data_IF_661189929619
#
_entry.id   IF_661189929619
#
_cell.length_a   1.000
_cell.length_b   1.000
_cell.length_c   1.000
_cell.angle_alpha   90.00
_cell.angle_beta   90.00
_cell.angle_gamma   90.00
#
_symmetry.space_group_name_H-M   'P 1'
#
loop_
_entity.id
_entity.type
_entity.pdbx_description
1 polymer ?
#
# COMPACT_ATOMS: atom_id res chain seq x y z
N UNK A 1 -16.93 13.42 3.21
CA UNK A 1 -16.32 12.92 3.91
C UNK A 1 -15.49 12.54 2.89
N UNK A 2 -13.64 12.06 3.50
CA UNK A 2 -12.49 12.00 2.16
C UNK A 2 -12.75 10.68 1.88
N UNK A 3 -12.35 10.38 0.69
CA UNK A 3 -12.66 8.66 0.21
C UNK A 3 -11.27 8.44 0.92
N UNK A 4 -10.09 9.02 1.41
CA UNK A 4 -9.27 8.35 2.51
C UNK A 4 -9.56 7.66 3.78
N UNK A 5 -11.15 7.96 4.51
CA UNK A 5 -11.53 7.97 5.48
C UNK A 5 -12.26 6.41 5.59
N UNK A 6 -11.47 4.99 6.29
CA UNK A 6 -12.28 3.62 6.13
C UNK A 6 -13.69 4.05 6.34
N UNK A 7 -14.34 3.07 6.04
CA UNK A 7 -15.89 2.80 6.09
C UNK A 7 -16.25 2.73 7.73
N UNK A 8 -15.58 1.73 8.11
CA UNK A 8 -15.80 1.54 9.71
C UNK A 8 -14.73 2.48 10.33
N UNK A 9 -14.85 3.04 11.66
CA UNK A 9 -13.78 3.70 12.49
C UNK A 9 -13.04 2.81 13.07
N UNK A 10 -11.64 3.06 13.52
CA UNK A 10 -10.91 2.81 14.17
C UNK A 10 -10.33 2.94 15.13
N UNK A 11 -10.12 2.06 16.16
CA UNK A 11 -10.07 2.72 17.87
C UNK A 11 -8.61 1.63 17.65
N UNK A 12 -7.49 2.41 18.75
CA UNK A 12 -6.08 1.87 18.66
C UNK A 12 -6.23 2.14 19.98
N UNK A 13 -5.05 0.95 20.16
CA UNK A 13 -4.05 0.59 21.41
C UNK A 13 -3.50 2.17 21.76
N UNK A 14 -2.59 1.78 23.11
CA UNK A 14 -1.49 2.94 23.51
C UNK A 14 -0.36 2.76 22.76
N UNK A 15 -0.08 2.26 21.80
CA UNK A 15 1.16 1.91 21.12
C UNK A 15 0.74 2.77 19.89
N UNK A 16 -0.28 2.85 19.41
CA UNK A 16 -0.39 3.09 17.95
C UNK A 16 -0.62 4.12 18.48
N UNK A 17 -0.98 5.31 16.86
CA UNK A 17 -1.10 6.71 17.15
C UNK A 17 -2.19 7.02 16.99
N UNK A 18 -3.05 7.90 17.50
CA UNK A 18 -4.07 8.22 17.76
C UNK A 18 -4.06 10.01 17.61
N UNK A 19 -4.08 10.70 16.21
CA UNK A 19 -3.64 11.82 15.75
C UNK A 19 -4.58 12.72 16.56
N UNK A 20 -3.81 13.96 17.02
CA UNK A 20 -5.01 15.03 17.84
C UNK A 20 -5.29 16.34 17.17
N UNK A 21 -5.09 16.04 16.08
CA UNK A 21 -5.79 17.43 14.55
C UNK A 21 -7.17 16.59 14.21
N UNK A 22 -8.09 17.87 14.13
CA UNK A 22 -9.43 17.40 14.21
C UNK A 22 -9.61 16.63 12.55
N UNK A 23 -8.62 17.48 11.59
CA UNK A 23 -8.86 16.93 9.90
C UNK A 23 -8.34 15.54 9.61
N UNK A 24 -7.46 15.33 10.97
CA UNK A 24 -6.74 13.56 10.76
C UNK A 24 -7.53 12.80 10.58
N UNK A 25 -7.77 11.37 10.18
CA UNK A 25 -8.56 10.17 9.91
C UNK A 25 -7.66 9.26 10.08
N UNK A 26 -8.10 8.14 10.33
CA UNK A 26 -7.82 6.57 10.55
C UNK A 26 -7.52 6.59 8.87
N UNK A 27 -6.01 6.41 8.19
CA UNK A 27 -5.96 6.21 6.99
C UNK A 27 -5.16 4.97 7.21
N UNK A 28 -4.32 4.63 7.99
CA UNK A 28 -3.65 3.33 8.40
C UNK A 28 -4.19 2.30 9.56
N UNK A 29 -3.82 1.16 9.22
CA UNK A 29 -4.17 -0.02 10.46
C UNK A 29 -3.98 0.66 12.06
N UNK A 30 -2.49 1.52 11.91
CA UNK A 30 -2.41 1.82 13.36
C UNK A 30 -2.59 3.39 13.56
N UNK A 31 -3.27 3.78 12.95
CA UNK A 31 -3.90 5.12 13.02
C UNK A 31 -5.56 5.22 13.36
N UNK A 32 -5.81 5.80 14.50
CA UNK A 32 -7.16 5.92 15.11
C UNK A 32 -7.61 7.02 14.29
N UNK A 33 -9.07 6.48 14.57
CA UNK A 33 -10.23 7.85 14.56
C UNK A 33 -10.03 8.74 15.72
N UNK A 34 -10.06 9.77 15.62
CA UNK A 34 -9.53 10.74 16.73
C UNK A 34 -11.08 11.51 16.96
N UNK A 35 -12.51 11.47 15.47
CA UNK A 35 -13.23 12.57 15.60
C UNK A 35 -14.64 11.17 16.00
N UNK A 36 -14.89 10.77 16.71
CA UNK A 36 -16.08 9.58 17.01
C UNK A 36 -16.99 10.35 18.01
N UNK A 37 -17.90 10.00 17.54
CA UNK A 37 -19.45 10.19 18.12
C UNK A 37 -20.22 9.19 18.36
N UNK A 38 -20.77 8.88 19.69
CA UNK A 38 -21.49 7.76 20.45
C UNK A 38 -23.02 8.00 19.31
N UNK A 39 -23.54 6.75 18.80
CA UNK A 39 -24.66 6.79 18.47
C UNK A 39 -25.79 6.88 19.25
N UNK A 40 -25.87 6.82 20.62
CA UNK A 40 -26.94 6.43 21.50
C UNK A 40 -26.87 7.71 22.21
N UNK A 41 -26.35 7.87 22.27
CA UNK A 41 -25.86 9.35 23.12
C UNK A 41 -25.84 10.93 22.43
N UNK A 42 -25.15 11.00 21.29
CA UNK A 42 -24.79 11.67 20.49
C UNK A 42 -23.54 12.27 20.86
N UNK A 43 -23.00 12.39 21.96
CA UNK A 43 -21.97 12.87 22.66
C UNK A 43 -20.61 11.99 21.89
N UNK A 44 -19.93 13.61 21.74
CA UNK A 44 -18.32 12.91 21.37
C UNK A 44 -17.63 11.98 22.13
N UNK A 45 -16.61 10.88 21.48
CA UNK A 45 -15.94 10.01 22.13
C UNK A 45 -14.57 10.70 22.78
N UNK A 46 -14.39 10.58 24.19
CA UNK A 46 -13.14 11.21 24.24
C UNK A 46 -12.52 10.10 24.62
N UNK A 47 -10.69 10.35 24.45
CA UNK A 47 -9.80 9.34 24.92
C UNK A 47 -8.87 9.05 25.72
N UNK A 48 -8.45 8.73 26.25
CA UNK A 48 -7.12 8.92 27.72
C UNK A 48 -6.42 7.62 27.47
N UNK A 49 -5.23 7.72 27.64
CA UNK A 49 -3.96 6.72 28.16
C UNK A 49 -3.64 6.34 29.68
N UNK A 50 -4.54 5.61 30.45
CA UNK A 50 -4.38 5.87 31.67
C UNK A 50 -2.78 5.10 32.10
N UNK A 51 -2.18 5.88 33.27
CA UNK A 51 -0.69 5.41 33.16
C UNK A 51 -0.83 4.03 33.93
N UNK A 52 0.52 3.14 33.58
CA UNK A 52 0.65 2.00 33.94
C UNK A 52 -0.71 0.69 32.71
N UNK A 53 -1.37 1.41 32.43
CA UNK A 53 -2.56 0.70 32.03
C UNK A 53 -2.63 -0.19 30.79
N UNK A 54 -1.48 -0.02 29.98
CA UNK A 54 -1.32 -1.05 28.50
C UNK A 54 -2.52 -1.12 27.74
N UNK A 55 -3.70 -0.08 28.03
CA UNK A 55 -4.75 0.08 27.23
C UNK A 55 -4.92 1.86 27.11
N UNK A 56 -5.61 1.82 26.06
CA UNK A 56 -6.64 3.38 25.50
C UNK A 56 -7.57 3.18 25.92
N UNK A 57 -8.12 4.26 26.73
CA UNK A 57 -9.82 4.03 26.57
C UNK A 57 -10.29 5.11 26.31
N UNK A 58 -11.56 4.64 25.73
CA UNK A 58 -12.48 5.28 25.14
C UNK A 58 -14.04 5.43 25.81
N UNK A 59 -14.46 6.80 25.79
CA UNK A 59 -15.51 6.62 26.82
C UNK A 59 -16.87 7.88 26.16
N UNK A 60 -17.82 7.67 26.56
CA UNK A 60 -18.78 9.18 25.92
C UNK A 60 -19.92 8.82 28.00
N UNK A 61 -20.77 9.53 27.73
CA UNK A 61 -22.03 9.15 28.90
C UNK A 61 -21.98 8.52 29.09
N UNK A 62 -22.69 7.32 28.49
CA UNK A 62 -23.37 6.10 28.23
C UNK A 62 -22.49 4.73 28.05
N UNK A 63 -21.11 4.93 27.58
CA UNK A 63 -20.67 3.72 27.54
C UNK A 63 -19.15 4.15 27.68
N UNK A 64 -18.33 3.06 27.59
CA UNK A 64 -16.60 3.04 28.07
C UNK A 64 -16.25 1.58 27.41
N UNK A 65 -15.30 2.17 26.65
CA UNK A 65 -14.35 0.92 26.07
C UNK A 65 -12.59 1.09 26.06
N UNK A 66 -12.05 -0.04 26.99
CA UNK A 66 -10.67 -0.12 27.12
C UNK A 66 -10.31 -1.31 25.70
N UNK A 67 -9.44 -0.63 24.54
CA UNK A 67 -8.96 -0.94 23.89
C UNK A 67 -7.23 -1.46 23.44
N UNK A 68 -6.71 -2.23 23.55
CA UNK A 68 -5.55 -2.94 24.12
C UNK A 68 -4.73 -2.71 22.68
N UNK A 69 -5.33 -3.19 21.47
CA UNK A 69 -4.49 -2.81 20.20
C UNK A 69 -5.42 -2.06 19.19
N UNK A 70 -5.56 -2.49 17.70
CA UNK A 70 -6.49 -1.78 16.94
C UNK A 70 -7.82 -2.78 16.84
N UNK A 71 -8.88 -1.95 16.84
CA UNK A 71 -10.04 -2.50 16.06
C UNK A 71 -10.98 -1.72 15.20
N UNK A 72 -11.61 -2.54 14.44
CA UNK A 72 -12.87 -1.75 13.67
C UNK A 72 -14.38 -1.80 14.55
N UNK A 73 -14.44 -0.46 14.37
CA UNK A 73 -15.98 -0.35 15.07
C UNK A 73 -16.93 -0.87 13.90
N UNK A 74 -17.67 -1.81 14.31
CA UNK A 74 -18.94 -3.10 13.34
C UNK A 74 -18.17 -3.52 12.39
N UNK A 75 -16.51 -3.33 12.29
CA UNK A 75 -16.06 -4.55 11.58
C UNK A 75 -15.82 -5.57 12.14
N UNK A 76 -15.62 -5.93 13.01
CA UNK A 76 -15.24 -6.83 14.37
C UNK A 76 -16.76 -7.56 14.05
N UNK A 77 -16.68 -9.34 14.37
CA UNK A 77 -17.62 -10.20 14.41
C UNK A 77 -18.78 -9.76 15.79
N UNK A 78 -20.36 -9.64 15.90
CA UNK A 78 -20.70 -8.93 16.56
C UNK A 78 -21.45 -9.63 17.65
N UNK A 79 -20.78 -10.81 17.46
CA UNK A 79 -20.88 -11.78 18.43
C UNK A 79 -19.80 -12.32 19.67
N UNK A 80 -18.56 -11.62 18.81
CA UNK A 80 -17.07 -11.69 19.68
C UNK A 80 -17.15 -10.71 20.43
N UNK A 81 -17.68 -9.05 19.78
CA UNK A 81 -17.23 -8.25 20.32
C UNK A 81 -18.60 -6.92 19.74
N UNK A 82 -19.49 -7.24 20.75
CA UNK A 82 -20.57 -6.23 20.76
C UNK A 82 -20.38 -4.84 21.64
N UNK A 83 -19.11 -4.77 22.02
CA UNK A 83 -18.98 -3.76 22.89
C UNK A 83 -18.18 -2.84 21.75
N UNK A 84 -17.86 -3.05 20.81
CA UNK A 84 -17.25 -2.21 19.92
C UNK A 84 -18.10 -1.74 18.57
N UNK A 85 -19.63 -1.74 19.02
CA UNK A 85 -20.25 -1.36 17.98
C UNK A 85 -20.65 0.13 18.40
N UNK A 86 -21.70 0.99 18.07
CA UNK A 86 -22.32 2.09 18.53
C UNK A 86 -21.50 3.79 18.50
N UNK A 87 -20.53 3.55 17.96
CA UNK A 87 -19.66 4.49 17.96
C UNK A 87 -20.07 4.88 16.14
N UNK A 88 -19.59 6.11 15.82
CA UNK A 88 -19.69 6.23 14.35
C UNK A 88 -18.45 7.42 14.19
N UNK A 89 -17.89 7.77 12.89
CA UNK A 89 -17.54 9.23 12.70
C UNK A 89 -17.74 9.97 12.13
N UNK A 90 -17.53 11.59 13.57
CA UNK A 90 -18.57 12.60 13.38
C UNK A 90 -17.82 13.30 11.77
N UNK A 91 -17.59 13.18 10.98
CA UNK A 91 -17.16 14.27 9.68
C UNK A 91 -15.69 14.87 10.60
N UNK A 92 -14.83 15.05 9.64
CA UNK A 92 -13.41 15.88 9.18
C UNK A 92 -13.90 17.14 8.54
N UNK A 93 -12.88 17.79 9.39
CA UNK A 93 -12.59 19.03 8.19
C UNK A 93 -11.71 19.43 7.52
N UNK A 94 -11.80 19.97 6.33
CA UNK A 94 -10.86 19.72 5.13
C UNK A 94 -9.79 20.43 5.94
N UNK A 95 -8.19 20.18 5.73
CA UNK A 95 -7.02 20.28 5.73
C UNK A 95 -7.24 21.26 4.43
N UNK A 96 -7.22 22.40 4.85
CA UNK A 96 -7.36 23.76 3.89
C UNK A 96 -6.15 24.71 3.67
N UNK A 97 -4.68 24.65 3.09
CA UNK A 97 -4.00 25.36 2.49
C UNK A 97 -4.16 27.23 2.83
N UNK A 98 -3.57 28.10 3.36
CA UNK A 98 -1.96 27.82 3.88
C UNK A 98 -2.28 27.00 5.39
N UNK A 99 -1.65 26.15 5.65
CA UNK A 99 -1.57 25.50 6.99
C UNK A 99 -0.30 25.20 7.62
N UNK A 100 -0.43 24.37 8.38
CA UNK A 100 0.65 24.14 9.20
C UNK A 100 0.77 22.84 9.79
N UNK A 101 1.48 21.80 9.64
CA UNK A 101 1.59 19.82 10.07
C UNK A 101 2.59 20.07 10.51
N UNK A 102 2.76 19.26 11.54
CA UNK A 102 4.40 18.92 12.37
C UNK A 102 5.09 20.25 12.16
N UNK A 103 4.78 21.47 12.20
CA UNK A 103 6.06 22.64 12.31
C UNK A 103 6.40 22.74 10.69
N UNK A 104 6.09 22.53 9.61
CA UNK A 104 5.72 22.65 8.18
C UNK A 104 5.26 23.70 7.74
N UNK A 105 5.21 25.08 7.21
CA UNK A 105 4.14 25.75 6.92
C UNK A 105 4.43 25.39 4.98
N UNK A 106 2.78 25.67 4.73
CA UNK A 106 2.40 24.89 3.68
C UNK A 106 1.45 25.66 3.17
N UNK A 107 1.85 26.53 1.89
CA UNK A 107 0.97 27.32 1.27
C UNK A 107 1.28 27.31 -0.48
N UNK A 108 0.79 27.91 -1.20
CA UNK A 108 0.81 28.32 -2.49
C UNK A 108 2.23 28.51 -2.94
N UNK A 109 3.30 29.22 -2.15
CA UNK A 109 4.58 28.81 -2.66
C UNK A 109 5.58 27.65 -2.09
N UNK A 110 4.87 26.77 -2.20
CA UNK A 110 5.64 25.65 -1.14
C UNK A 110 6.25 25.36 -2.46
N UNK A 111 7.51 25.02 -2.17
CA UNK A 111 8.57 24.49 -3.14
C UNK A 111 8.62 22.73 -2.26
N UNK A 112 7.58 22.35 -3.52
CA UNK A 112 6.88 20.53 -3.46
C UNK A 112 8.39 19.76 -3.71
N UNK A 113 9.22 20.37 -4.23
CA UNK A 113 10.58 19.42 -4.89
C UNK A 113 11.28 19.44 -3.69
N UNK A 114 12.09 20.29 -3.06
CA UNK A 114 12.62 20.55 -2.05
C UNK A 114 11.83 19.57 -0.81
N UNK A 115 10.84 20.08 -0.31
CA UNK A 115 10.22 19.55 0.54
C UNK A 115 10.08 18.04 0.54
N UNK A 116 9.44 16.98 -0.74
CA UNK A 116 10.02 16.37 -0.93
C UNK A 116 10.83 15.41 -0.49
N UNK A 117 12.17 15.97 -1.09
CA UNK A 117 13.74 15.41 -1.36
C UNK A 117 13.65 15.32 0.51
N UNK A 118 13.94 16.23 1.02
CA UNK A 118 13.93 16.75 2.30
C UNK A 118 13.30 15.51 3.45
N UNK A 119 12.04 15.68 3.32
CA UNK A 119 10.83 15.13 3.82
C UNK A 119 10.61 13.20 3.99
N UNK A 120 11.56 12.93 2.44
CA UNK A 120 11.95 11.17 2.70
C UNK A 120 13.25 10.80 3.48
N UNK A 121 13.99 11.86 3.62
CA UNK A 121 15.09 11.54 4.07
C UNK A 121 14.93 11.80 5.74
N UNK A 122 14.68 12.75 6.30
CA UNK A 122 13.76 13.28 7.62
C UNK A 122 12.89 13.76 7.02
N UNK A 123 11.78 12.92 7.55
CA UNK A 123 10.17 13.43 8.14
C UNK A 123 10.20 13.87 8.84
N UNK A 124 9.53 15.21 9.30
CA UNK A 124 9.17 16.52 10.26
C UNK A 124 8.58 15.51 11.00
N UNK A 125 7.63 14.11 11.23
CA UNK A 125 7.47 13.03 12.04
C UNK A 125 7.07 12.10 12.02
N UNK A 126 7.37 11.33 12.51
CA UNK A 126 6.90 9.69 13.00
C UNK A 126 6.17 9.20 13.67
N UNK A 127 4.85 8.97 13.42
CA UNK A 127 3.71 8.49 13.88
C UNK A 127 4.60 6.93 14.49
N UNK A 128 3.99 6.96 16.20
CA UNK A 128 4.25 5.99 16.83
C UNK A 128 3.29 4.92 16.24
N UNK A 129 3.51 3.75 15.92
CA UNK A 129 3.29 2.19 16.05
C UNK A 129 2.60 2.01 14.56
N UNK A 130 2.92 2.92 13.42
CA UNK A 130 3.17 3.23 12.08
C UNK A 130 4.20 2.38 11.21
N UNK A 131 4.19 1.28 10.94
CA UNK A 131 5.12 0.66 9.95
C UNK A 131 4.80 0.76 8.24
N UNK A 132 4.78 1.99 7.83
CA UNK A 132 4.50 2.71 6.47
C UNK A 132 5.94 2.82 6.53
N UNK A 133 6.26 3.37 5.35
CA UNK A 133 7.75 4.00 4.46
C UNK A 133 7.43 4.86 3.88
N UNK A 134 7.82 6.26 3.73
CA UNK A 134 7.78 7.28 3.59
C UNK A 134 5.79 8.21 4.11
N UNK A 135 6.14 7.26 5.29
CA UNK A 135 4.81 7.75 6.20
C UNK A 135 4.21 9.13 6.28
N UNK A 136 4.96 10.22 6.26
CA UNK A 136 4.88 11.44 6.61
C UNK A 136 3.87 12.16 5.33
N UNK A 137 4.87 11.79 4.26
CA UNK A 137 4.36 12.17 2.71
C UNK A 137 3.11 11.44 2.30
N UNK A 138 2.82 10.14 2.72
CA UNK A 138 1.52 9.43 2.50
C UNK A 138 0.38 10.07 2.89
N UNK A 139 0.72 10.24 4.35
CA UNK A 139 -0.20 11.52 5.33
C UNK A 139 -0.72 12.36 4.60
N UNK A 140 0.46 13.60 3.89
CA UNK A 140 0.47 14.61 4.07
C UNK A 140 -0.44 14.65 2.20
N UNK A 141 -0.22 13.53 1.49
CA UNK A 141 -1.19 13.23 0.38
C UNK A 141 -2.36 12.89 0.95
N UNK A 142 -3.05 12.24 1.75
CA UNK A 142 -3.64 12.07 1.90
C UNK A 142 -4.83 13.06 2.77
N UNK A 143 -4.28 14.28 3.02
CA UNK A 143 -4.71 15.39 3.63
C UNK A 143 -5.02 16.39 2.34
N UNK A 144 -4.09 16.44 1.63
CA UNK A 144 -3.98 17.76 0.60
C UNK A 144 -5.60 17.41 -0.28
N UNK A 145 -6.10 19.01 -0.67
CA UNK A 145 -7.33 18.86 -1.73
C UNK A 145 -6.46 18.37 -3.53
N UNK A 146 -6.38 19.69 -3.80
CA UNK A 146 -5.90 19.30 -5.78
C UNK A 146 -4.64 19.62 -5.46
N UNK A 147 -3.62 20.29 -4.33
CA UNK A 147 -2.09 20.28 -4.69
C UNK A 147 -1.68 18.88 -4.28
N UNK A 148 -2.35 17.70 -3.84
CA UNK A 148 -2.34 16.30 -4.53
C UNK A 148 -1.35 15.86 -5.03
N UNK A 149 -1.50 16.35 -6.67
CA UNK A 149 -0.87 16.40 -8.18
C UNK A 149 0.47 16.87 -7.98
N UNK A 150 0.75 18.33 -7.21
CA UNK A 150 2.03 18.53 -6.67
C UNK A 150 2.58 17.72 -6.29
N UNK A 151 2.64 17.21 -5.29
CA UNK A 151 2.99 16.35 -4.17
C UNK A 151 3.25 15.34 -4.89
N UNK A 152 2.18 14.62 -5.71
CA UNK A 152 2.89 13.31 -6.52
C UNK A 152 4.01 13.54 -7.36
N UNK A 153 3.80 14.98 -8.49
CA UNK A 153 4.50 14.91 -9.32
C UNK A 153 6.21 15.08 -8.29
N UNK A 154 5.99 15.92 -7.73
CA UNK A 154 7.31 16.12 -7.13
C UNK A 154 8.34 15.06 -6.71
N UNK A 155 6.85 13.85 -5.83
CA UNK A 155 7.74 12.72 -5.75
C UNK A 155 8.21 12.20 -7.07
N UNK A 156 7.01 11.98 -8.35
CA UNK A 156 7.75 11.62 -9.25
C UNK A 156 9.35 11.78 -9.64
N UNK A 157 9.43 13.14 -9.50
CA UNK A 157 10.65 13.59 -9.91
C UNK A 157 11.75 13.12 -9.59
N UNK A 158 11.58 12.28 -8.06
CA UNK A 158 12.99 11.69 -7.69
C UNK A 158 13.13 10.41 -8.12
N UNK A 159 12.31 9.64 -9.33
CA UNK A 159 12.65 8.54 -9.38
C UNK A 159 13.91 8.41 -10.78
N UNK A 160 14.02 10.41 -10.88
CA UNK A 160 15.35 9.83 -11.49
C UNK A 160 16.62 10.07 -10.87
N UNK A 161 16.38 10.73 -9.81
CA UNK A 161 17.96 10.80 -8.63
C UNK A 161 18.61 10.09 -8.89
N UNK A 162 20.19 9.93 -8.98
CA UNK A 162 20.94 8.68 -8.69
C UNK A 162 21.34 8.86 -7.15
N UNK A 163 20.79 9.40 -6.66
CA UNK A 163 20.72 8.80 -4.66
C UNK A 163 19.55 7.75 -4.77
N UNK A 164 20.10 6.71 -4.45
CA UNK A 164 19.29 5.61 -3.97
C UNK A 164 18.18 5.66 -2.95
N UNK A 165 18.42 6.70 -1.94
CA UNK A 165 16.99 6.84 -0.77
C UNK A 165 16.11 7.82 -1.30
N UNK A 166 16.52 8.53 -2.40
CA UNK A 166 15.13 9.11 -3.23
C UNK A 166 14.28 8.47 -3.49
N UNK A 167 15.18 7.63 -4.84
CA UNK A 167 14.41 6.76 -5.57
C UNK A 167 13.87 5.45 -4.78
N UNK A 168 14.14 5.12 -3.87
CA UNK A 168 13.58 3.75 -2.88
C UNK A 168 12.30 5.11 -1.99
N UNK A 169 12.67 6.36 -1.58
CA UNK A 169 11.55 6.84 -0.85
C UNK A 169 10.06 7.06 -1.99
N UNK A 170 10.91 7.25 -3.23
CA UNK A 170 9.77 7.50 -4.32
C UNK A 170 8.62 5.77 -4.27
N UNK A 171 9.21 5.31 -4.34
CA UNK A 171 8.78 3.60 -4.50
C UNK A 171 7.94 3.61 -3.55
N UNK A 172 8.34 3.71 -2.37
CA UNK A 172 7.82 3.91 -1.48
C UNK A 172 6.62 4.32 -1.20
N UNK A 173 6.43 5.87 -1.31
CA UNK A 173 4.95 6.80 -1.72
C UNK A 173 4.38 5.62 -3.06
N UNK A 174 4.71 5.61 -3.89
CA UNK A 174 3.97 5.16 -4.76
C UNK A 174 3.07 3.27 -4.62
N UNK A 175 3.75 2.64 -3.82
CA UNK A 175 3.67 1.62 -2.92
C UNK A 175 2.04 1.73 -1.87
N UNK A 176 2.15 2.96 -1.28
CA UNK A 176 1.10 3.19 -0.68
C UNK A 176 -0.35 4.31 -1.61
N UNK A 177 0.23 4.36 -2.19
CA UNK A 177 -0.56 5.71 -3.13
C UNK A 177 -0.31 5.35 -4.66
N UNK A 178 -0.72 4.32 -4.84
CA UNK A 178 -0.65 3.63 -6.60
C UNK A 178 -1.08 4.21 -7.73
N UNK A 179 -2.15 5.49 -7.04
CA UNK A 179 -3.11 6.15 -8.29
C UNK A 179 -2.66 7.80 -7.88
N UNK A 180 -1.18 8.04 -7.21
CA UNK A 180 -1.02 9.25 -7.69
C UNK A 180 -0.68 10.06 -8.91
N UNK A 181 -0.93 11.07 -9.11
CA UNK A 181 -0.01 11.72 -10.25
C UNK A 181 1.29 11.44 -10.68
N UNK A 182 1.87 11.04 -11.51
CA UNK A 182 3.21 10.88 -11.73
C UNK A 182 3.80 9.11 -11.74
N UNK A 183 2.46 8.54 -11.00
CA UNK A 183 2.93 7.07 -10.71
C UNK A 183 3.17 6.70 -12.16
N UNK A 184 2.60 6.89 -12.88
CA UNK A 184 2.86 6.55 -14.50
C UNK A 184 4.51 6.29 -14.90
N UNK A 185 5.08 7.47 -13.99
CA UNK A 185 6.54 7.01 -14.41
C UNK A 185 7.25 6.30 -13.91
N UNK A 186 7.08 5.08 -12.94
CA UNK A 186 7.33 4.24 -12.34
C UNK A 186 7.78 3.22 -13.11
N UNK A 187 7.32 2.91 -14.04
CA UNK A 187 7.28 1.99 -15.34
C UNK A 187 8.73 2.26 -16.50
N UNK A 188 8.63 3.96 -16.23
CA UNK A 188 9.53 4.58 -17.64
C UNK A 188 10.55 4.45 -16.94
N UNK A 189 10.84 5.43 -16.10
CA UNK A 189 12.05 5.16 -14.72
C UNK A 189 12.84 3.51 -14.65
N UNK A 190 11.74 2.79 -14.69
CA UNK A 190 12.81 1.35 -14.39
C UNK A 190 12.81 0.82 -15.87
N UNK A 191 12.19 1.29 -16.79
CA UNK A 191 12.72 1.05 -18.14
C UNK A 191 13.98 1.39 -18.59
N UNK A 192 14.07 2.95 -18.18
CA UNK A 192 15.46 3.59 -18.76
C UNK A 192 16.15 2.91 -17.84
N UNK A 193 16.42 2.66 -16.75
CA UNK A 193 18.07 2.89 -15.39
C UNK A 193 17.58 1.16 -14.96
N UNK A 194 17.03 0.37 -15.50
CA UNK A 194 17.28 -1.19 -15.40
C UNK A 194 18.48 -1.39 -14.90
N UNK A 195 19.76 -1.50 -15.69
CA UNK A 195 20.93 -1.68 -15.22
C UNK A 195 21.54 -0.82 -14.00
N UNK A 196 21.29 0.10 -13.66
CA UNK A 196 22.01 1.07 -12.99
C UNK A 196 20.91 0.47 -11.45
N UNK A 197 19.45 0.47 -11.37
CA UNK A 197 18.73 -0.27 -10.16
C UNK A 197 18.52 -1.73 -9.89
N UNK A 198 19.51 -2.62 -11.03
CA UNK A 198 19.64 -4.06 -10.95
C UNK A 198 21.39 -4.09 -9.98
N UNK A 199 22.31 -2.87 -10.40
CA UNK A 199 23.30 -3.07 -9.57
C UNK A 199 23.38 -2.03 -7.98
N UNK A 200 22.61 -1.25 -8.26
CA UNK A 200 22.39 -0.64 -6.58
C UNK A 200 21.88 -1.45 -5.72
N UNK A 201 22.16 -1.47 -4.09
CA UNK A 201 21.37 -1.93 -3.65
C UNK A 201 20.18 -1.29 -2.86
N UNK A 202 19.20 -2.07 -2.14
CA UNK A 202 18.35 -1.15 -1.99
C UNK A 202 18.48 -0.79 -0.39
N UNK A 203 18.71 0.35 0.14
CA UNK A 203 18.83 0.83 0.87
C UNK A 203 17.90 0.58 2.25
N UNK A 204 16.94 0.44 2.35
CA UNK A 204 16.21 -0.58 2.98
C UNK A 204 16.00 -1.64 3.05
N UNK A 205 16.41 -2.96 2.18
CA UNK A 205 16.95 -3.82 2.31
C UNK A 205 18.60 -4.56 1.30
N UNK A 206 19.26 -4.42 2.23
CA UNK A 206 20.86 -4.30 1.48
C UNK A 206 20.68 -5.77 1.03
N UNK A 207 20.02 -6.82 0.93
CA UNK A 207 20.18 -8.12 0.76
C UNK A 207 19.64 -8.15 -1.00
N UNK A 208 18.85 -7.03 -1.38
CA UNK A 208 18.30 -6.92 -2.34
C UNK A 208 18.83 -5.96 -3.48
N UNK A 209 18.25 -5.90 -4.91
CA UNK A 209 18.53 -4.31 -5.61
C UNK A 209 17.26 -3.88 -5.63
N UNK A 210 17.57 -2.19 -6.10
CA UNK A 210 16.41 -1.32 -5.95
C UNK A 210 15.62 -2.26 -6.96
N UNK A 211 15.90 -2.87 -8.41
CA UNK A 211 15.39 -3.36 -9.50
C UNK A 211 14.34 -4.51 -8.72
N UNK A 212 14.68 -5.05 -7.66
CA UNK A 212 13.63 -6.25 -7.22
C UNK A 212 12.71 -5.67 -6.24
N UNK A 213 12.69 -4.04 -5.74
CA UNK A 213 11.42 -3.95 -5.48
C UNK A 213 10.56 -2.83 -6.12
N UNK A 214 11.49 -2.04 -7.42
CA UNK A 214 10.49 -1.95 -8.05
C UNK A 214 9.81 -3.01 -8.96
N UNK A 215 10.30 -4.33 -9.10
CA UNK A 215 9.04 -5.34 -9.43
C UNK A 215 7.93 -5.53 -8.69
N UNK A 216 8.45 -5.21 -7.40
CA UNK A 216 7.06 -5.38 -6.76
C UNK A 216 6.41 -4.24 -6.55
N UNK A 217 7.03 -3.07 -6.75
CA UNK A 217 6.20 -1.78 -7.23
C UNK A 217 5.33 -2.27 -8.58
N UNK A 218 5.96 -2.33 -9.73
CA UNK A 218 5.25 -2.46 -10.71
C UNK A 218 4.06 -3.45 -10.77
N UNK A 219 4.07 -4.49 -9.90
CA UNK A 219 2.63 -5.65 -9.59
C UNK A 219 1.66 -4.64 -8.87
N UNK A 220 2.22 -4.17 -7.94
CA UNK A 220 0.92 -3.26 -7.47
C UNK A 220 0.22 -2.56 -8.23
N UNK A 221 1.06 -1.73 -9.05
CA UNK A 221 0.59 -0.43 -10.23
C UNK A 221 -0.54 -1.28 -11.37
N UNK A 222 0.12 -2.79 -11.24
CA UNK A 222 -1.07 -3.30 -12.56
C UNK A 222 -2.51 -3.58 -11.94
N UNK A 223 -2.56 -3.54 -10.03
CA UNK A 223 -3.69 -3.46 -9.93
C UNK A 223 -4.78 -2.53 -9.67
N UNK A 224 -3.83 -1.38 -10.32
CA UNK A 224 -4.81 0.35 -10.21
C UNK A 224 -5.62 0.12 -11.73
N UNK A 225 -7.06 -0.28 -11.73
CA UNK A 225 -7.64 0.13 -13.03
C UNK A 225 -8.61 0.87 -12.57
N UNK A 226 -8.91 1.33 -14.24
CA UNK A 226 -10.47 2.06 -14.37
C UNK A 226 -11.56 1.61 -13.97
N UNK A 227 -12.80 2.80 -14.38
CA UNK A 227 -14.30 2.44 -14.05
C UNK A 227 -14.77 1.24 -14.61
N UNK A 228 -13.33 1.08 -16.05
CA UNK A 228 -14.12 -0.23 -16.80
C UNK A 228 -13.28 -1.51 -16.14
N UNK A 229 -12.70 -1.53 -15.49
CA UNK A 229 -12.10 -2.35 -14.80
C UNK A 229 -10.18 -2.89 -15.44
N UNK A 230 -9.93 -1.98 -16.29
CA UNK A 230 -8.95 -1.81 -17.34
C UNK A 230 -7.47 -1.40 -16.64
N UNK A 231 -6.38 -2.23 -16.13
CA UNK A 231 -5.20 -1.72 -16.31
C UNK A 231 -4.81 -0.04 -16.23
N UNK A 232 -4.79 0.85 -15.49
CA UNK A 232 -4.56 2.58 -15.61
C UNK A 232 -2.75 2.49 -16.46
N UNK A 233 -2.51 1.40 -15.87
CA UNK A 233 -0.57 1.08 -16.35
C UNK A 233 -0.23 0.35 -17.09
N UNK A 234 -0.78 -0.06 -18.33
CA UNK A 234 -0.32 -1.14 -19.38
C UNK A 234 1.18 -0.56 -19.82
N UNK A 235 1.88 0.39 -19.37
CA UNK A 235 3.73 0.08 -19.47
C UNK A 235 4.39 -0.88 -18.38
N UNK A 236 3.25 -0.57 -17.02
CA UNK A 236 3.81 -1.41 -16.03
C UNK A 236 3.38 -3.06 -16.12
N UNK A 237 2.57 -3.14 -16.86
CA UNK A 237 2.20 -4.79 -16.76
C UNK A 237 3.29 -5.28 -18.34
N UNK A 238 3.79 -4.58 -18.84
CA UNK A 238 4.92 -4.82 -20.07
C UNK A 238 6.14 -4.82 -19.32
N UNK A 239 6.38 -4.04 -18.63
CA UNK A 239 7.85 -4.12 -17.93
C UNK A 239 8.06 -4.96 -16.61
N UNK A 240 6.74 -5.31 -16.28
CA UNK A 240 6.79 -6.24 -15.30
C UNK A 240 6.69 -7.44 -16.12
N UNK A 241 6.40 -7.94 -17.61
CA UNK A 241 6.57 -9.23 -18.17
C UNK A 241 7.65 -9.37 -18.02
N UNK A 242 8.45 -8.54 -18.81
CA UNK A 242 10.24 -8.14 -19.23
C UNK A 242 10.65 -8.85 -18.14
N UNK A 243 10.47 -8.33 -16.66
CA UNK A 243 11.58 -8.86 -15.47
C UNK A 243 10.66 -10.03 -14.81
N UNK A 244 9.69 -10.20 -14.93
CA UNK A 244 8.97 -12.13 -14.51
C UNK A 244 9.93 -12.80 -15.73
N UNK A 245 10.03 -12.36 -16.78
CA UNK A 245 10.88 -14.21 -18.10
C UNK A 245 12.29 -13.55 -17.77
N UNK A 246 12.98 -12.73 -16.76
CA UNK A 246 13.87 -12.43 -16.33
C UNK A 246 14.23 -13.42 -15.00
N UNK A 247 13.26 -13.75 -14.47
CA UNK A 247 13.22 -14.29 -13.70
C UNK A 247 12.68 -13.46 -11.89
N UNK A 248 12.61 -12.09 -12.29
CA UNK A 248 12.49 -11.07 -11.39
C UNK A 248 11.07 -10.64 -10.71
N UNK A 249 10.63 -10.84 -9.96
CA UNK A 249 8.90 -10.58 -9.48
C UNK A 249 8.89 -10.91 -8.01
N UNK A 250 7.79 -10.35 -7.29
CA UNK A 250 7.10 -11.45 -6.40
C UNK A 250 6.82 -12.57 -6.22
N UNK A 251 6.41 -13.13 -5.25
CA UNK A 251 5.92 -15.07 -5.50
C UNK A 251 4.85 -14.88 -5.70
N UNK A 252 3.79 -14.01 -6.08
CA UNK A 252 2.71 -14.18 -6.99
C UNK A 252 2.36 -13.18 -7.93
N UNK A 253 3.38 -13.00 -8.47
CA UNK A 253 3.68 -12.98 -10.00
C UNK A 253 2.92 -13.50 -11.12
N UNK A 254 2.78 -14.74 -10.90
CA UNK A 254 2.17 -15.55 -11.53
C UNK A 254 0.33 -15.08 -11.62
N UNK A 255 -0.16 -15.21 -10.15
CA UNK A 255 -0.90 -14.81 -10.21
C UNK A 255 -1.77 -13.18 -10.67
N UNK A 256 -0.97 -12.22 -10.36
CA UNK A 256 -1.36 -10.91 -11.35
C UNK A 256 -1.24 -11.20 -12.56
N UNK A 257 -0.81 -11.70 -13.41
CA UNK A 257 -0.87 -11.97 -14.94
C UNK A 257 -1.88 -12.82 -14.98
N UNK A 258 -2.09 -13.83 -14.31
CA UNK A 258 -3.69 -14.60 -14.60
C UNK A 258 -4.65 -13.75 -14.78
N UNK A 259 -4.78 -13.01 -13.39
CA UNK A 259 -5.54 -11.94 -13.40
C UNK A 259 -6.24 -10.65 -14.34
N UNK A 260 -5.04 -10.10 -14.72
CA UNK A 260 -4.64 -8.98 -15.89
C UNK A 260 -4.47 -9.58 -17.58
N UNK A 261 -3.88 -10.16 -17.38
CA UNK A 261 -3.33 -10.91 -18.84
C UNK A 261 -3.60 -12.67 -18.69
N UNK A 262 -4.27 -13.09 -18.74
CA UNK A 262 -4.28 -14.43 -18.73
C UNK A 262 -3.51 -15.22 -20.01
N UNK A 263 -3.95 -14.69 -21.51
CA UNK A 263 -3.36 -15.00 -22.56
C UNK A 263 -1.79 -15.07 -22.55
N UNK A 264 -1.72 -13.99 -22.01
CA UNK A 264 0.34 -14.04 -21.72
C UNK A 264 0.65 -15.21 -21.00
N UNK A 265 -0.01 -14.61 -19.56
CA UNK A 265 0.32 -16.50 -18.41
C UNK A 265 0.22 -17.50 -19.35
N UNK A 266 -0.42 -17.79 -20.35
CA UNK A 266 -1.14 -18.99 -21.01
C UNK A 266 0.23 -19.55 -21.89
N UNK A 267 0.71 -18.42 -22.56
CA UNK A 267 2.02 -18.44 -23.67
C UNK A 267 3.35 -18.45 -22.14
N UNK A 268 3.50 -18.11 -21.57
CA UNK A 268 4.31 -17.88 -20.62
C UNK A 268 4.96 -18.94 -19.71
N UNK A 269 4.14 -19.55 -19.45
CA UNK A 269 4.02 -20.27 -17.90
C UNK A 269 5.08 -21.47 -18.16
N UNK A 270 5.80 -21.40 -18.66
CA UNK A 270 6.89 -22.74 -19.11
C UNK A 270 8.19 -21.73 -18.71
N UNK A 271 8.19 -20.69 -19.39
CA UNK A 271 9.41 -19.92 -19.38
C UNK A 271 9.27 -18.76 -17.66
N UNK A 272 8.30 -18.76 -17.78
CA UNK A 272 8.58 -18.12 -16.07
C UNK A 272 8.48 -19.60 -15.06
N UNK A 273 8.00 -20.67 -15.58
CA UNK A 273 9.12 -21.61 -14.40
C UNK A 273 10.27 -21.90 -14.72
N UNK A 274 10.85 -21.40 -15.87
CA UNK A 274 12.13 -22.13 -15.70
C UNK A 274 13.35 -20.65 -15.32
N UNK A 275 12.60 -19.75 -15.63
CA UNK A 275 13.38 -18.07 -15.36
C UNK A 275 13.44 -18.48 -13.62
N UNK A 276 12.35 -18.91 -12.97
CA UNK A 276 12.30 -18.92 -11.05
C UNK A 276 11.45 -20.15 -10.77
N UNK A 277 12.07 -21.06 -10.67
CA UNK A 277 11.12 -21.86 -9.73
C UNK A 277 10.55 -22.11 -8.39
N UNK A 278 10.28 -21.01 -8.03
CA UNK A 278 9.56 -20.75 -6.18
C UNK A 278 7.99 -20.18 -7.47
N UNK A 279 8.10 -19.58 -8.57
CA UNK A 279 6.66 -19.67 -9.41
C UNK A 279 5.75 -20.49 -9.58
N UNK A 280 6.31 -22.13 -9.18
CA UNK A 280 5.77 -23.26 -10.14
C UNK A 280 4.14 -23.47 -8.90
N UNK A 281 4.40 -23.43 -7.75
CA UNK A 281 3.00 -23.32 -7.29
C UNK A 281 2.50 -22.37 -6.91
N UNK A 282 2.75 -20.99 -7.35
CA UNK A 282 1.96 -20.41 -7.85
C UNK A 282 1.03 -20.15 -9.10
N UNK A 283 1.72 -20.37 -9.72
CA UNK A 283 1.28 -21.09 -11.39
C UNK A 283 0.45 -21.93 -11.35
N UNK A 284 0.72 -23.38 -10.63
CA UNK A 284 -0.74 -24.26 -10.55
C UNK A 284 -2.04 -23.74 -9.78
N UNK A 285 -1.28 -22.90 -8.99
CA UNK A 285 -2.51 -22.51 -7.37
C UNK A 285 -3.40 -21.38 -9.23
N UNK A 286 -2.92 -20.80 -9.64
CA UNK A 286 -3.49 -19.76 -10.60
C UNK A 286 -3.95 -20.56 -11.77
N UNK A 287 -3.59 -21.44 -12.10
CA UNK A 287 -4.05 -22.56 -13.62
C UNK A 287 -5.27 -22.95 -12.90
N UNK A 288 -5.48 -23.13 -11.81
CA UNK A 288 -6.53 -23.76 -10.81
C UNK A 288 -8.09 -22.94 -10.86
N UNK A 289 -7.95 -21.58 -11.05
CA UNK A 289 -8.75 -20.52 -11.18
C UNK A 289 -9.03 -20.27 -12.40
N UNK A 290 -8.79 -20.77 -13.82
CA UNK A 290 -8.79 -20.41 -15.12
C UNK A 290 -9.34 -21.24 -15.76
N UNK A 291 -10.35 -20.82 -17.10
CA UNK A 291 -10.79 -21.61 -18.16
C UNK A 291 -10.57 -23.40 -18.49
N UNK A 292 -10.52 -24.16 -18.21
CA UNK A 292 -10.26 -25.38 -18.36
C UNK A 292 -9.12 -25.47 -19.53
N UNK A 293 -9.10 -25.38 -20.55
CA UNK A 293 -8.18 -25.44 -21.72
C UNK A 293 -7.29 -24.64 -21.49
N UNK A 294 -6.96 -23.64 -20.50
CA UNK A 294 -5.81 -22.92 -20.06
C UNK A 294 -5.10 -23.52 -19.20
N UNK A 295 -6.08 -24.11 -18.12
CA UNK A 295 -6.04 -24.74 -17.23
C UNK A 295 -4.62 -25.57 -17.64
N UNK A 296 -5.51 -26.66 -18.18
CA UNK A 296 -4.92 -27.61 -19.19
C UNK A 296 -3.81 -27.78 -19.60
N UNK A 297 -3.46 -26.70 -20.31
CA UNK A 297 -2.36 -25.76 -21.27
C UNK A 297 -1.31 -25.49 -20.24
N UNK A 298 -1.40 -24.64 -19.20
CA UNK A 298 -0.43 -24.41 -18.39
C UNK A 298 0.45 -25.38 -17.50
N UNK A 299 -0.44 -26.40 -17.07
CA UNK A 299 -0.54 -27.42 -16.43
C UNK A 299 0.81 -28.48 -17.05
N UNK A 300 0.21 -28.52 -18.10
CA UNK A 300 1.19 -29.50 -19.16
C UNK A 300 2.65 -28.76 -19.13
N UNK A 301 2.53 -27.37 -20.24
CA UNK A 301 4.17 -26.59 -20.06
C UNK A 301 4.84 -26.75 -18.99
N UNK A 302 3.73 -26.41 -17.91
CA UNK A 302 5.38 -26.27 -16.51
C UNK A 302 5.49 -27.50 -15.91
N UNK A 303 5.01 -28.61 -16.15
CA UNK A 303 5.03 -29.97 -15.80
C UNK A 303 5.89 -30.68 -16.66
N UNK A 304 6.32 -29.86 -18.32
CA UNK A 304 7.10 -30.52 -19.16
C UNK A 304 8.58 -29.68 -18.08
N UNK A 305 9.06 -28.70 -17.58
CA UNK A 305 9.77 -28.19 -17.18
C UNK A 305 10.27 -28.42 -15.33
N UNK A 306 8.82 -28.79 -14.58
CA UNK A 306 9.51 -28.38 -13.55
C UNK A 306 8.32 -29.71 -13.20
N UNK A 307 8.64 -31.22 -13.24
CA UNK A 307 7.50 -32.20 -13.17
C UNK A 307 8.25 -32.79 -11.62
N UNK A 308 8.54 -32.62 -10.81
CA UNK A 308 8.48 -33.04 -9.60
C UNK A 308 7.93 -32.13 -8.67
N UNK A 309 7.92 -30.67 -8.98
CA UNK A 309 7.72 -29.44 -7.87
C UNK A 309 5.81 -29.67 -8.53
N UNK A 310 5.34 -29.43 -9.63
CA UNK A 310 4.01 -29.69 -10.14
C UNK A 310 3.10 -30.75 -9.76
N UNK A 311 3.84 -31.66 -9.29
CA UNK A 311 3.30 -33.01 -8.53
C UNK A 311 3.15 -32.36 -6.95
N UNK A 312 4.17 -31.79 -6.58
CA UNK A 312 4.45 -31.43 -4.83
C UNK A 312 2.60 -30.41 -5.26
N UNK A 313 2.82 -29.66 -5.87
CA UNK A 313 2.06 -28.40 -5.55
C UNK A 313 0.59 -28.48 -6.14
N UNK A 314 0.10 -29.85 -6.79
CA UNK A 314 -1.27 -30.35 -6.90
C UNK A 314 -1.81 -31.05 -5.82
N UNK A 315 -0.31 -31.22 -4.61
CA UNK A 315 -0.88 -32.73 -3.72
C UNK A 315 -1.36 -31.55 -2.55
N UNK A 316 -1.54 -30.03 -2.75
CA UNK A 316 -2.07 -29.47 -1.80
C UNK A 316 -2.60 -28.49 -2.37
N UNK A 317 -3.47 -28.57 -2.92
CA UNK A 317 -4.89 -28.16 -3.89
C UNK A 317 -5.98 -29.35 -3.62
#
# INVERSE_FOLDING_TARGET
MTTFCRRCPELVGPRNWLPPEPFEFGWAPAVGCNNLRCEHCGEPVRTQVPEAAGYRRYACACRRQDVYETYQVGGEPDDLYPALTGWACAGHPDFRLPATLDGVRLDETTDWATLVADALLRPPFEPPGVDLDAVWLTRLYRLLGAERALLGVAVAALLGSDDAWHVRGAYDFFYNEPAAAGADEVARSVAARRDWLRTVPDPGRPSSSLLDYAAVLLHERVLVVDEAGEPVDRQALAVAGELALAGIGPGHTPRVFGEHDPDWLVTHAADLARANERWVTSLVRTATRMPPEAKARILHDVAEVAPDRVRAAVRYL
#
